data_IF_133048985093
#
_entry.id   IF_133048985093
#
_cell.length_a   1.000
_cell.length_b   1.000
_cell.length_c   1.000
_cell.angle_alpha   90.00
_cell.angle_beta   90.00
_cell.angle_gamma   90.00
#
_symmetry.space_group_name_H-M   'P 1'
#
loop_
_entity.id
_entity.type
_entity.pdbx_description
1 polymer ?
#
# COMPACT_ATOMS: atom_id res chain seq x y z
N UNK A 1 -41.07 52.89 -43.06
CA UNK A 1 -40.49 53.10 -41.76
C UNK A 1 -39.28 51.95 -41.56
N UNK A 2 -38.46 52.16 -42.25
CA UNK A 2 -36.97 51.61 -42.28
C UNK A 2 -36.68 51.18 -40.39
N UNK A 3 -36.49 50.48 -39.94
CA UNK A 3 -35.32 50.18 -38.71
C UNK A 3 -34.58 49.60 -38.78
N UNK A 4 -33.49 50.07 -39.11
CA UNK A 4 -31.52 50.17 -39.16
C UNK A 4 -31.41 48.55 -38.27
N UNK A 5 -30.92 47.78 -38.66
CA UNK A 5 -30.11 46.63 -37.86
C UNK A 5 -28.73 46.56 -38.30
N UNK A 6 -28.17 47.23 -36.74
CA UNK A 6 -26.84 47.72 -36.52
C UNK A 6 -26.27 46.22 -36.02
N UNK A 7 -25.56 45.58 -36.78
CA UNK A 7 -24.77 43.95 -36.54
C UNK A 7 -23.69 44.69 -35.49
N UNK A 8 -23.25 44.34 -34.29
CA UNK A 8 -21.52 44.60 -33.58
C UNK A 8 -20.38 43.81 -34.45
N UNK A 9 -19.28 44.34 -34.46
CA UNK A 9 -18.49 44.00 -35.03
C UNK A 9 -17.41 42.86 -34.23
N UNK A 10 -17.94 41.81 -33.52
CA UNK A 10 -17.81 41.41 -32.59
C UNK A 10 -17.36 39.99 -32.76
N UNK A 11 -17.20 39.23 -34.05
CA UNK A 11 -17.33 37.64 -34.12
C UNK A 11 -16.02 37.56 -35.30
N UNK A 12 -15.19 38.35 -35.52
CA UNK A 12 -14.02 38.42 -36.10
C UNK A 12 -12.65 38.24 -35.91
N UNK A 13 -12.74 37.42 -34.29
CA UNK A 13 -11.31 37.99 -33.74
C UNK A 13 -11.10 36.27 -32.48
N UNK A 14 -11.96 35.26 -33.35
CA UNK A 14 -11.71 33.93 -32.97
C UNK A 14 -10.91 33.25 -33.58
N UNK A 15 -10.27 33.31 -34.64
CA UNK A 15 -9.49 31.92 -35.42
C UNK A 15 -7.92 32.62 -35.61
N UNK A 16 -7.48 33.19 -34.69
CA UNK A 16 -5.45 33.48 -34.70
C UNK A 16 -5.42 32.71 -32.98
N UNK A 17 -5.76 31.24 -32.84
CA UNK A 17 -4.99 31.08 -31.26
C UNK A 17 -5.23 29.46 -31.22
N UNK A 18 -4.90 29.14 -32.83
CA UNK A 18 -3.94 27.93 -32.85
C UNK A 18 -3.03 26.94 -32.61
N UNK A 19 -1.80 27.34 -32.57
CA UNK A 19 -0.75 26.97 -32.58
C UNK A 19 -0.27 27.19 -30.62
N UNK A 20 -0.17 27.29 -29.94
CA UNK A 20 -0.03 27.17 -28.19
C UNK A 20 -0.75 26.08 -27.61
N UNK A 21 -1.16 24.94 -27.82
CA UNK A 21 -1.71 23.87 -27.26
C UNK A 21 -0.95 22.99 -27.28
N UNK A 22 0.25 23.20 -28.24
CA UNK A 22 1.07 21.73 -28.12
C UNK A 22 2.44 21.11 -27.67
N UNK A 23 2.38 22.60 -27.11
CA UNK A 23 3.88 22.33 -25.86
C UNK A 23 3.84 21.95 -24.15
N UNK A 24 2.47 22.03 -24.03
CA UNK A 24 2.12 21.62 -22.19
C UNK A 24 2.50 19.87 -22.40
N UNK A 25 2.42 19.39 -23.21
CA UNK A 25 2.21 17.47 -22.92
C UNK A 25 3.92 16.91 -23.10
N UNK A 26 5.02 17.95 -23.53
CA UNK A 26 6.45 17.03 -23.47
C UNK A 26 7.30 17.69 -22.15
N UNK A 27 6.33 17.88 -21.37
CA UNK A 27 6.98 18.09 -19.80
C UNK A 27 7.17 17.07 -18.72
N UNK A 28 6.36 15.65 -19.42
CA UNK A 28 5.90 14.66 -19.29
C UNK A 28 7.01 13.72 -19.00
N UNK A 29 7.57 13.89 -20.55
CA UNK A 29 8.42 12.97 -20.83
C UNK A 29 10.05 13.35 -21.06
N UNK A 30 10.23 13.91 -19.54
CA UNK A 30 11.77 14.28 -19.42
C UNK A 30 12.11 12.48 -18.53
N UNK A 31 13.31 12.01 -19.43
CA UNK A 31 14.08 11.28 -19.28
C UNK A 31 13.87 10.80 -17.46
N UNK A 32 13.26 9.50 -17.19
CA UNK A 32 13.47 9.66 -15.58
C UNK A 32 14.62 9.90 -15.12
N UNK A 33 15.07 10.81 -14.47
CA UNK A 33 16.20 11.66 -13.56
C UNK A 33 16.68 10.09 -13.52
N UNK A 34 17.98 9.69 -13.37
CA UNK A 34 19.19 8.81 -12.65
C UNK A 34 17.86 8.25 -11.05
N UNK A 35 17.68 7.02 -10.84
CA UNK A 35 16.73 7.21 -9.78
C UNK A 35 17.87 7.31 -8.59
N UNK A 36 18.06 8.39 -8.09
CA UNK A 36 18.63 8.54 -6.60
C UNK A 36 18.80 7.05 -5.79
N UNK A 37 19.48 6.77 -5.44
CA UNK A 37 19.89 5.22 -5.12
C UNK A 37 19.48 5.56 -3.66
N UNK A 38 18.24 4.68 -3.27
CA UNK A 38 17.28 4.96 -1.57
C UNK A 38 18.68 3.91 -1.38
N UNK A 39 19.16 4.92 -0.14
CA UNK A 39 20.38 4.86 0.58
C UNK A 39 19.27 4.40 1.77
N UNK A 40 19.56 3.10 2.54
CA UNK A 40 19.14 2.46 3.84
C UNK A 40 20.16 2.34 4.65
N UNK A 41 19.62 2.64 6.10
CA UNK A 41 21.04 2.64 7.06
C UNK A 41 19.69 1.49 7.92
N UNK A 42 20.12 1.02 8.86
CA UNK A 42 19.49 0.28 10.21
C UNK A 42 18.89 1.41 11.62
N UNK A 43 19.62 2.56 11.54
CA UNK A 43 19.52 3.78 12.18
C UNK A 43 18.34 4.83 12.19
N UNK A 44 17.91 4.62 10.76
CA UNK A 44 16.78 5.67 10.32
C UNK A 44 15.86 4.80 9.22
N UNK A 45 15.64 3.61 9.09
CA UNK A 45 15.26 3.00 7.64
C UNK A 45 14.64 1.90 8.38
N UNK A 46 13.27 1.27 8.17
CA UNK A 46 12.56 0.63 9.08
C UNK A 46 11.89 -0.70 8.31
N UNK A 47 11.86 -1.75 7.76
CA UNK A 47 11.00 -2.57 7.16
C UNK A 47 9.21 -2.89 7.45
N UNK A 48 8.31 -2.28 6.49
CA UNK A 48 7.00 -2.38 7.28
C UNK A 48 6.23 -3.00 6.52
N UNK A 49 5.85 -4.01 7.16
CA UNK A 49 4.73 -4.96 6.26
C UNK A 49 3.14 -4.82 6.78
N UNK A 50 2.12 -4.50 5.70
CA UNK A 50 1.11 -4.28 5.59
C UNK A 50 0.21 -5.55 5.54
N UNK A 51 -0.58 -5.99 6.42
CA UNK A 51 -1.78 -7.20 6.52
C UNK A 51 -0.83 -8.25 6.08
N UNK A 52 0.30 -8.89 7.14
CA UNK A 52 0.78 -10.07 6.31
C UNK A 52 -0.18 -11.46 7.09
N UNK A 53 -1.38 -11.34 6.97
CA UNK A 53 -2.39 -12.20 7.20
C UNK A 53 -3.04 -13.46 6.53
N UNK A 54 -3.10 -14.39 7.19
CA UNK A 54 -3.72 -15.63 6.49
C UNK A 54 -5.08 -15.46 5.03
N UNK A 55 -6.04 -14.18 5.67
CA UNK A 55 -6.97 -13.76 4.95
C UNK A 55 -5.98 -12.93 3.07
N UNK A 56 -5.36 -12.74 3.63
CA UNK A 56 -5.01 -12.70 2.34
C UNK A 56 -3.30 -12.86 1.19
N UNK A 57 -3.37 -14.06 2.16
CA UNK A 57 -1.72 -14.53 1.84
C UNK A 57 -1.79 -16.30 1.98
N UNK A 58 -2.69 -16.66 2.21
CA UNK A 58 -2.90 -18.17 2.49
C UNK A 58 -4.08 -18.53 1.36
N UNK A 59 -3.89 -19.52 0.94
CA UNK A 59 -4.73 -20.77 -0.18
C UNK A 59 -6.02 -20.86 0.08
N UNK A 60 -6.05 -20.58 2.43
CA UNK A 60 -7.26 -21.20 2.69
C UNK A 60 -8.12 -19.24 3.03
N UNK A 61 -7.08 -18.53 2.98
CA UNK A 61 -7.87 -17.04 3.14
C UNK A 61 -9.07 -16.78 2.58
N UNK A 62 -9.85 -15.87 3.14
CA UNK A 62 -11.37 -15.49 2.54
C UNK A 62 -10.96 -14.71 1.41
N UNK A 63 -9.82 -13.73 1.14
CA UNK A 63 -9.84 -13.59 -0.04
C UNK A 63 -8.68 -13.79 -1.30
N UNK A 64 -8.35 -14.91 -0.84
CA UNK A 64 -7.68 -15.90 -1.83
C UNK A 64 -8.02 -15.98 -3.59
N UNK A 65 -9.21 -16.01 -3.78
CA UNK A 65 -10.03 -16.11 -4.71
C UNK A 65 -9.92 -14.68 -5.78
N UNK A 66 -9.36 -13.41 -5.20
CA UNK A 66 -9.01 -12.52 -5.90
C UNK A 66 -7.94 -11.96 -6.14
N UNK A 67 -6.87 -12.89 -5.35
CA UNK A 67 -5.77 -11.86 -4.81
C UNK A 67 -4.64 -12.66 -4.79
N UNK A 68 -4.85 -14.26 -5.11
CA UNK A 68 -4.19 -15.68 -5.47
C UNK A 68 -3.29 -15.41 -6.15
N UNK A 69 -3.45 -15.51 -7.74
CA UNK A 69 -3.22 -15.76 -9.08
C UNK A 69 -1.89 -14.59 -8.84
N UNK A 70 -1.98 -13.44 -8.13
CA UNK A 70 -1.08 -12.59 -8.31
C UNK A 70 0.16 -12.44 -6.99
N UNK A 71 -0.30 -13.16 -5.39
CA UNK A 71 0.55 -13.56 -4.65
C UNK A 71 1.54 -14.54 -5.50
N UNK A 72 1.12 -15.65 -6.13
CA UNK A 72 1.69 -16.77 -7.09
C UNK A 72 2.82 -15.98 -7.82
N UNK A 73 2.08 -15.44 -8.88
CA UNK A 73 3.39 -14.34 -9.63
C UNK A 73 4.28 -13.61 -9.35
N UNK A 74 3.84 -12.76 -8.24
CA UNK A 74 5.49 -12.56 -7.69
C UNK A 74 5.96 -12.54 -6.59
N UNK A 75 6.06 -13.95 -6.13
CA UNK A 75 6.32 -14.59 -5.37
C UNK A 75 5.93 -14.02 -3.94
N UNK A 76 4.95 -13.48 -3.73
CA UNK A 76 4.68 -12.72 -2.65
C UNK A 76 5.44 -12.94 -1.42
N UNK A 77 4.60 -14.27 -0.86
CA UNK A 77 5.12 -14.73 0.40
C UNK A 77 6.55 -15.09 0.55
N UNK A 78 7.50 -15.54 -0.62
CA UNK A 78 8.68 -15.87 -0.58
C UNK A 78 9.27 -14.41 -0.19
N UNK A 79 9.28 -13.83 -1.36
CA UNK A 79 9.66 -12.61 -1.07
C UNK A 79 9.93 -11.60 0.43
N UNK A 80 8.38 -11.20 0.92
CA UNK A 80 8.36 -10.95 2.33
C UNK A 80 9.02 -11.73 3.04
N UNK A 81 9.13 -13.15 3.26
CA UNK A 81 9.96 -13.48 4.45
C UNK A 81 11.06 -13.59 4.13
N UNK A 82 11.82 -13.21 2.55
CA UNK A 82 13.34 -13.39 2.32
C UNK A 82 13.81 -11.55 3.09
N UNK A 83 12.78 -10.80 3.09
CA UNK A 83 12.92 -9.31 3.68
C UNK A 83 13.00 -9.36 5.18
N UNK A 84 12.19 -9.58 5.96
CA UNK A 84 11.63 -10.40 7.11
C UNK A 84 13.65 -10.79 7.36
N UNK A 85 13.86 -12.05 6.33
CA UNK A 85 15.16 -12.33 7.11
C UNK A 85 16.45 -11.65 7.02
N UNK A 86 16.49 -10.93 6.09
CA UNK A 86 17.83 -9.80 6.15
C UNK A 86 17.45 -8.37 6.78
N UNK A 87 16.43 -8.04 7.15
CA UNK A 87 16.24 -6.96 7.95
C UNK A 87 16.35 -7.49 9.39
N UNK A 88 15.96 -8.51 9.74
CA UNK A 88 16.56 -9.01 11.25
C UNK A 88 17.83 -9.57 11.60
N UNK A 89 18.46 -10.12 10.51
CA UNK A 89 19.97 -10.14 10.08
C UNK A 89 20.97 -8.80 10.34
N UNK A 90 20.38 -7.86 9.92
CA UNK A 90 21.08 -6.39 10.20
C UNK A 90 20.68 -5.68 10.48
N UNK A 91 19.64 -5.82 11.78
CA UNK A 91 19.58 -4.81 12.90
C UNK A 91 18.18 -4.00 12.35
N UNK A 92 17.62 -3.68 11.49
CA UNK A 92 16.53 -2.67 10.68
C UNK A 92 15.80 -3.23 11.68
N UNK A 93 14.88 -2.25 11.99
CA UNK A 93 13.29 -2.15 13.03
C UNK A 93 12.41 -2.92 12.10
N UNK A 94 12.11 -3.75 12.44
CA UNK A 94 10.66 -4.41 11.43
C UNK A 94 8.79 -3.68 12.05
N UNK A 95 8.25 -3.58 11.70
CA UNK A 95 6.60 -3.22 12.20
C UNK A 95 5.82 -3.63 11.51
N UNK A 96 4.43 -4.49 11.80
CA UNK A 96 3.62 -4.67 11.17
C UNK A 96 2.04 -3.91 11.79
N UNK A 97 1.69 -3.56 10.41
CA UNK A 97 0.24 -2.82 10.16
C UNK A 97 -0.92 -3.84 9.92
N UNK A 98 -1.24 -3.77 10.92
CA UNK A 98 -2.80 -5.25 10.74
C UNK A 98 -3.53 -4.81 10.59
N UNK A 99 -4.69 -5.46 9.83
CA UNK A 99 -6.42 -5.25 9.73
C UNK A 99 -6.82 -6.05 10.51
N UNK A 100 -7.68 -5.84 11.41
CA UNK A 100 -8.64 -6.35 12.51
C UNK A 100 -10.11 -5.44 12.59
N UNK A 101 -11.15 -6.19 12.13
CA UNK A 101 -12.32 -6.50 12.49
C UNK A 101 -12.69 -6.78 13.50
N UNK A 102 -13.62 -6.09 14.42
CA UNK A 102 -14.00 -6.46 15.96
C UNK A 102 -15.45 -6.74 15.74
N UNK A 103 -16.64 -7.84 16.16
CA UNK A 103 -17.90 -7.81 16.59
C UNK A 103 -18.77 -5.93 16.66
N UNK A 104 -18.25 -5.44 17.29
CA UNK A 104 -18.31 -3.93 17.39
C UNK A 104 -18.22 -3.05 16.15
N UNK A 105 -17.68 -3.25 15.45
CA UNK A 105 -17.45 -2.62 14.23
C UNK A 105 -18.74 -3.30 12.85
N UNK A 106 -19.00 -3.78 12.84
CA UNK A 106 -20.51 -4.56 12.60
C UNK A 106 -21.90 -3.45 12.44
N UNK A 107 -21.51 -2.95 13.19
CA UNK A 107 -22.45 -1.57 13.85
C UNK A 107 -22.47 -0.24 13.02
N UNK A 108 -21.41 -0.36 12.36
CA UNK A 108 -21.38 0.82 11.13
C UNK A 108 -21.81 0.95 10.15
N UNK A 109 -22.56 2.22 10.22
CA UNK A 109 -23.74 2.40 8.98
C UNK A 109 -23.43 2.97 7.88
N UNK A 110 -21.95 3.83 7.88
CA UNK A 110 -21.53 3.77 6.32
C UNK A 110 -20.30 2.95 6.38
N UNK A 111 -20.78 1.99 5.35
CA UNK A 111 -19.54 1.10 4.84
C UNK A 111 -19.51 1.54 3.24
N UNK A 112 -18.17 1.37 2.79
CA UNK A 112 -18.03 1.29 1.83
C UNK A 112 -18.51 -0.17 0.98
N UNK A 113 -18.06 -1.00 -0.23
CA UNK A 113 -18.24 -1.65 -0.67
C UNK A 113 -17.40 -2.91 -0.17
N UNK A 114 -16.10 -2.58 0.31
CA UNK A 114 -15.19 -3.60 0.50
C UNK A 114 -15.32 -3.94 1.87
N UNK A 115 -15.70 -3.57 2.89
CA UNK A 115 -15.90 -2.89 4.30
C UNK A 115 -17.18 -4.04 4.41
N UNK A 116 -18.82 -3.75 3.49
CA UNK A 116 -19.17 -4.52 3.53
C UNK A 116 -18.93 -6.12 2.78
N UNK A 117 -18.05 -6.27 1.88
CA UNK A 117 -18.11 -7.69 1.93
C UNK A 117 -16.93 -8.17 2.98
N UNK A 118 -15.68 -7.63 3.44
CA UNK A 118 -15.18 -8.23 4.72
C UNK A 118 -16.14 -8.33 5.53
N UNK A 119 -17.01 -8.08 5.80
CA UNK A 119 -18.28 -8.12 7.16
C UNK A 119 -18.55 -9.21 6.94
N UNK A 120 -18.95 -10.13 5.30
CA UNK A 120 -20.24 -10.66 4.87
C UNK A 120 -18.90 -12.20 4.93
N UNK A 121 -17.67 -11.97 4.91
CA UNK A 121 -16.60 -12.69 4.51
C UNK A 121 -15.69 -13.22 5.51
N UNK A 122 -16.38 -12.28 6.79
CA UNK A 122 -15.73 -12.50 7.83
C UNK A 122 -13.86 -12.19 7.66
N UNK A 123 -13.56 -11.31 7.06
CA UNK A 123 -12.35 -11.35 6.87
C UNK A 123 -12.01 -10.49 7.57
N UNK A 124 -10.29 -10.85 7.75
CA UNK A 124 -9.90 -10.11 9.89
C UNK A 124 -10.15 -10.17 10.50
N UNK A 125 -11.78 -11.01 10.55
CA UNK A 125 -12.35 -10.22 12.32
C UNK A 125 -11.57 -11.37 13.08
N UNK A 126 -11.89 -10.85 14.42
CA UNK A 126 -11.61 -11.08 15.71
C UNK A 126 -12.45 -11.20 16.80
N UNK A 127 -12.37 -12.15 17.71
CA UNK A 127 -13.67 -12.18 18.99
C UNK A 127 -13.83 -10.94 19.79
N UNK A 128 -12.52 -9.98 19.84
CA UNK A 128 -12.55 -8.60 20.32
C UNK A 128 -11.08 -8.14 20.52
N UNK A 129 -10.83 -7.17 20.93
CA UNK A 129 -9.37 -6.42 21.05
C UNK A 129 -8.94 -7.15 22.03
N UNK A 130 -9.11 -7.59 23.53
CA UNK A 130 -8.46 -8.30 24.08
C UNK A 130 -8.85 -9.62 24.25
N UNK A 131 -9.08 -10.28 23.49
CA UNK A 131 -8.92 -11.37 23.93
C UNK A 131 -7.73 -12.17 21.86
N UNK A 132 -7.63 -13.41 22.52
CA UNK A 132 -7.07 -14.40 21.51
C UNK A 132 -7.57 -15.64 21.09
N UNK A 133 -9.39 -15.83 21.82
CA UNK A 133 -9.78 -16.40 21.33
C UNK A 133 -9.92 -16.99 20.33
N UNK A 134 -9.67 -18.12 19.45
CA UNK A 134 -10.15 -18.42 17.84
C UNK A 134 -8.88 -17.78 17.41
N UNK A 135 -8.19 -16.56 17.54
CA UNK A 135 -7.15 -16.30 16.51
C UNK A 135 -6.00 -16.71 15.77
N UNK A 136 -5.78 -17.90 17.05
CA UNK A 136 -4.92 -19.00 15.87
C UNK A 136 -4.82 -19.54 14.86
N UNK A 137 -4.42 -19.73 13.72
CA UNK A 137 -4.84 -20.01 12.97
C UNK A 137 -6.35 -19.59 11.93
N UNK A 138 -6.94 -19.12 12.48
CA UNK A 138 -7.90 -17.76 11.48
C UNK A 138 -7.43 -17.35 10.67
N UNK A 139 -8.51 -16.58 9.97
CA UNK A 139 -8.09 -15.76 8.86
C UNK A 139 -7.33 -14.22 9.06
N UNK A 140 -7.80 -13.70 10.25
CA UNK A 140 -6.76 -12.79 10.82
C UNK A 140 -5.28 -12.94 11.61
N UNK A 141 -5.08 -14.36 11.49
CA UNK A 141 -3.83 -14.73 12.17
C UNK A 141 -2.83 -14.12 11.28
N UNK A 142 -1.26 -14.42 11.47
CA UNK A 142 -0.43 -14.45 10.86
C UNK A 142 -0.22 -15.59 9.82
N UNK A 143 0.35 -15.45 8.34
CA UNK A 143 0.93 -16.56 8.07
C UNK A 143 2.17 -17.28 8.70
N UNK A 144 1.90 -18.70 9.18
CA UNK A 144 2.70 -19.57 9.50
C UNK A 144 4.31 -19.06 9.41
N UNK A 145 4.75 -18.67 8.10
CA UNK A 145 6.05 -18.78 7.29
C UNK A 145 6.77 -17.31 8.16
N UNK A 146 5.40 -16.59 8.52
CA UNK A 146 6.06 -15.06 8.90
C UNK A 146 6.30 -15.48 10.87
N UNK A 147 5.29 -16.09 11.71
CA UNK A 147 5.05 -16.03 12.86
C UNK A 147 6.79 -16.30 13.99
N UNK A 148 7.44 -16.81 12.79
CA UNK A 148 9.14 -16.73 13.50
C UNK A 148 9.95 -15.40 13.77
N UNK A 149 9.32 -14.76 12.92
CA UNK A 149 9.77 -13.17 12.71
C UNK A 149 8.66 -12.15 13.61
N UNK A 150 7.51 -12.50 13.11
CA UNK A 150 6.38 -11.53 14.05
C UNK A 150 6.89 -11.62 15.33
N UNK A 151 6.56 -12.72 16.02
CA UNK A 151 6.30 -13.00 17.94
C UNK A 151 7.79 -13.55 18.13
N UNK A 152 8.91 -13.23 17.68
CA UNK A 152 10.25 -12.93 18.02
C UNK A 152 10.59 -11.87 19.28
N UNK A 153 9.42 -11.41 19.80
CA UNK A 153 9.66 -10.43 20.86
C UNK A 153 10.51 -9.19 20.62
N UNK A 154 10.40 -8.78 19.19
CA UNK A 154 11.30 -7.48 18.34
C UNK A 154 10.97 -7.08 17.53
N UNK A 155 9.62 -7.43 16.89
CA UNK A 155 8.84 -7.19 15.69
C UNK A 155 7.80 -6.40 16.65
N UNK A 156 7.73 -4.97 16.00
CA UNK A 156 6.73 -4.08 16.62
C UNK A 156 4.98 -4.37 15.77
N UNK A 157 4.68 -5.45 16.43
CA UNK A 157 2.69 -5.42 16.08
C UNK A 157 2.22 -3.93 16.43
N UNK A 158 1.86 -3.31 15.61
CA UNK A 158 0.93 -2.24 15.56
C UNK A 158 -0.34 -2.46 16.14
N UNK A 159 -1.01 -1.11 16.60
CA UNK A 159 -2.61 -1.10 16.69
C UNK A 159 -3.32 -1.61 15.51
N UNK A 160 -4.02 -2.27 15.34
CA UNK A 160 -4.62 -2.67 14.09
C UNK A 160 -5.48 -1.49 13.40
N UNK A 161 -4.92 -1.09 12.14
CA UNK A 161 -5.53 -0.11 11.37
C UNK A 161 -7.30 -0.38 10.71
N UNK A 162 -7.94 0.25 10.82
CA UNK A 162 -9.39 -0.22 10.02
C UNK A 162 -9.66 0.38 8.83
N UNK A 163 -10.02 0.27 7.70
CA UNK A 163 -10.20 -0.06 6.50
C UNK A 163 -8.81 -0.04 5.60
N UNK A 164 -8.12 1.11 5.44
CA UNK A 164 -7.07 0.93 4.49
C UNK A 164 -5.79 1.68 5.00
N UNK A 165 -5.96 3.07 5.75
CA UNK A 165 -4.65 4.00 6.13
C UNK A 165 -4.23 3.44 7.75
N UNK A 166 -3.27 4.23 8.16
CA UNK A 166 -2.58 3.90 9.31
C UNK A 166 -3.48 5.14 10.35
N UNK A 167 -4.59 5.82 9.64
CA UNK A 167 -5.07 6.78 10.38
C UNK A 167 -5.57 6.56 12.26
N UNK A 168 -5.35 5.06 12.05
CA UNK A 168 -6.44 4.77 13.32
C UNK A 168 -5.26 3.78 14.06
N UNK A 169 -3.69 3.57 13.49
CA UNK A 169 -3.24 2.62 14.61
C UNK A 169 -2.04 3.62 14.68
N UNK A 170 -1.34 3.52 15.58
CA UNK A 170 0.17 4.03 16.11
C UNK A 170 1.57 3.94 15.13
N UNK A 171 1.11 3.34 13.99
CA UNK A 171 2.24 2.78 13.12
C UNK A 171 3.00 4.40 12.83
N UNK A 172 2.69 5.66 12.71
CA UNK A 172 3.54 6.73 12.59
C UNK A 172 3.86 6.94 13.93
N UNK A 173 3.32 7.03 14.96
CA UNK A 173 4.05 7.05 16.17
C UNK A 173 5.03 6.42 16.33
N UNK A 174 4.94 5.32 16.34
CA UNK A 174 6.07 4.39 16.65
C UNK A 174 7.45 4.24 15.48
N UNK A 175 7.36 4.75 14.33
CA UNK A 175 8.34 5.47 13.52
C UNK A 175 9.02 6.61 14.06
N UNK A 176 8.60 7.02 14.34
CA UNK A 176 8.77 8.39 14.96
C UNK A 176 9.39 8.76 16.35
N UNK A 177 9.06 7.73 17.01
CA UNK A 177 9.63 7.61 18.63
C UNK A 177 10.87 6.71 18.36
N UNK A 178 11.26 5.91 17.22
CA UNK A 178 12.90 5.30 16.65
C UNK A 178 13.52 6.42 16.20
N UNK A 179 12.93 7.70 15.66
CA UNK A 179 13.66 8.35 14.55
C UNK A 179 13.92 7.92 13.10
N UNK A 180 12.76 6.40 12.71
CA UNK A 180 12.53 6.01 11.41
C UNK A 180 12.10 7.27 10.77
N UNK A 181 12.87 7.54 9.50
CA UNK A 181 12.26 8.44 8.26
C UNK A 181 12.14 7.94 6.95
N UNK A 182 12.60 6.39 6.80
CA UNK A 182 12.43 5.93 5.72
C UNK A 182 11.62 4.42 5.76
N UNK A 183 11.21 4.18 4.53
CA UNK A 183 10.70 2.80 4.81
C UNK A 183 10.86 1.72 3.63
N UNK A 184 10.73 0.80 3.98
CA UNK A 184 11.10 -0.29 3.03
C UNK A 184 9.32 -0.69 2.92
N UNK A 185 8.95 -0.83 2.25
CA UNK A 185 7.72 -1.09 2.19
C UNK A 185 7.08 -1.98 1.97
N UNK A 186 5.70 -3.01 2.13
CA UNK A 186 5.42 -4.27 1.41
C UNK A 186 4.22 -4.85 2.02
N UNK A 187 3.74 -6.02 1.43
CA UNK A 187 2.14 -6.55 2.24
C UNK A 187 1.18 -6.26 1.31
N UNK A 188 0.05 -6.10 2.06
CA UNK A 188 -1.38 -6.26 1.23
C UNK A 188 -2.03 -5.28 1.27
N UNK A 189 -3.24 -4.97 0.16
CA UNK A 189 -3.29 -4.85 -1.31
C UNK A 189 -2.27 -3.67 -1.65
N UNK A 190 -1.48 -4.16 -3.01
CA UNK A 190 -0.84 -3.10 -3.48
C UNK A 190 -2.14 -1.85 -3.81
N UNK A 191 -2.83 -2.60 -4.45
CA UNK A 191 -3.68 -0.91 -4.76
C UNK A 191 -4.57 -0.46 -3.39
N UNK A 192 -4.91 -0.85 -2.14
CA UNK A 192 -5.65 -0.41 -1.22
C UNK A 192 -4.43 0.01 -0.13
N UNK A 193 -4.61 -1.03 0.87
CA UNK A 193 -3.84 -1.02 2.25
C UNK A 193 -2.40 -0.33 2.20
N UNK A 194 -1.78 -1.10 0.92
CA UNK A 194 -0.39 -0.69 1.05
C UNK A 194 -0.29 0.92 0.32
N UNK A 195 -1.06 0.81 -0.55
CA UNK A 195 -0.99 2.39 -1.44
C UNK A 195 -1.17 3.64 -0.11
N UNK A 196 -2.23 3.16 0.72
CA UNK A 196 -2.85 4.29 1.22
C UNK A 196 -1.98 4.62 2.50
N UNK A 197 -1.21 3.39 2.97
CA UNK A 197 -0.14 3.88 3.99
C UNK A 197 1.04 4.75 3.12
N UNK A 198 1.05 4.14 2.03
CA UNK A 198 2.05 4.79 1.38
C UNK A 198 2.06 5.99 0.87
N UNK A 199 0.93 6.60 0.87
CA UNK A 199 0.51 8.40 0.91
C UNK A 199 0.23 8.94 1.97
N UNK A 200 -0.20 8.10 2.68
CA UNK A 200 0.01 8.82 4.41
C UNK A 200 1.20 9.05 4.85
N UNK A 201 2.04 8.01 4.78
CA UNK A 201 3.50 8.32 5.43
C UNK A 201 4.47 9.47 4.46
N UNK A 202 4.02 9.46 2.84
CA UNK A 202 4.69 10.98 2.32
C UNK A 202 4.07 12.48 2.50
N UNK A 203 2.92 12.29 3.09
CA UNK A 203 2.14 13.50 3.65
C UNK A 203 2.74 13.95 4.94
N UNK A 204 3.40 12.52 5.99
CA UNK A 204 3.92 12.66 6.79
C UNK A 204 5.04 13.16 6.81
N UNK A 205 6.02 12.94 5.36
CA UNK A 205 7.13 13.14 5.53
C UNK A 205 8.70 12.04 5.43
N UNK A 206 7.92 11.19 5.39
CA UNK A 206 8.97 9.46 5.57
C UNK A 206 9.14 9.72 3.90
N UNK A 207 10.68 9.21 3.75
CA UNK A 207 10.97 8.37 2.25
C UNK A 207 10.28 7.02 2.06
N UNK A 208 9.92 6.78 1.30
CA UNK A 208 9.08 5.11 0.59
C UNK A 208 9.95 4.71 -0.44
N UNK A 209 10.76 3.69 0.13
CA UNK A 209 10.66 2.60 -0.90
C UNK A 209 9.90 1.47 -0.97
N UNK A 210 8.75 0.72 -2.02
CA UNK A 210 8.11 0.15 -1.99
C UNK A 210 8.18 -1.45 -2.87
N UNK A 211 8.38 -2.07 -2.30
CA UNK A 211 8.79 -3.38 -2.96
C UNK A 211 8.18 -4.46 -3.86
N UNK A 212 7.93 -3.97 -5.31
CA UNK A 212 7.25 -4.56 -6.13
C UNK A 212 6.40 -5.71 -6.07
N UNK A 213 7.57 -6.87 -5.72
CA UNK A 213 7.16 -8.15 -5.30
C UNK A 213 7.15 -8.73 -4.42
N UNK A 214 6.84 -7.80 -3.07
CA UNK A 214 6.26 -8.23 -1.76
C UNK A 214 4.70 -7.90 -1.68
N UNK A 215 4.79 -7.59 -2.33
CA UNK A 215 3.21 -7.19 -2.38
C UNK A 215 2.26 -7.37 -3.94
N UNK A 216 1.03 -7.90 -3.79
CA UNK A 216 0.34 -8.27 -4.53
C UNK A 216 -1.45 -7.49 -4.80
N UNK A 217 -2.03 -7.74 -5.53
CA UNK A 217 -3.45 -6.63 -5.67
C UNK A 217 -4.82 -7.56 -6.42
N UNK A 218 -6.08 -7.26 -6.19
CA UNK A 218 -7.08 -8.16 -6.85
C UNK A 218 -6.89 -8.23 -8.05
N UNK A 219 -7.65 -8.77 -8.89
CA UNK A 219 -7.48 -8.56 -10.61
C UNK A 219 -9.30 -8.66 -10.62
N UNK A 220 -10.14 -7.71 -10.90
CA UNK A 220 -11.25 -7.47 -11.23
C UNK A 220 -11.65 -8.04 -12.84
N UNK A 221 -12.58 -8.42 -12.75
CA UNK A 221 -12.73 -9.56 -14.17
C UNK A 221 -13.39 -8.19 -16.01
N UNK A 222 -13.67 -7.21 -14.66
CA UNK A 222 -14.17 -5.86 -15.60
C UNK A 222 -13.30 -4.88 -15.73
N UNK A 223 -12.96 -4.50 -14.80
CA UNK A 223 -12.15 -3.12 -14.71
C UNK A 223 -10.63 -3.73 -14.41
N UNK A 224 -10.10 -4.65 -14.72
CA UNK A 224 -8.84 -4.87 -14.68
C UNK A 224 -7.97 -5.20 -13.69
N UNK A 225 -6.75 -5.21 -13.59
CA UNK A 225 -5.66 -5.35 -12.39
C UNK A 225 -5.29 -4.41 -11.70
N UNK A 226 -5.48 -4.71 -10.67
CA UNK A 226 -4.94 -3.52 -9.03
C UNK A 226 -4.01 -3.74 -9.04
N UNK A 227 -3.16 -4.59 -9.13
CA UNK A 227 -1.52 -4.55 -8.54
C UNK A 227 -0.97 -3.70 -10.23
N UNK A 228 -1.34 -3.86 -11.30
CA UNK A 228 -0.88 -3.11 -12.37
C UNK A 228 -1.35 -1.66 -12.00
N UNK A 229 -2.37 -1.12 -11.65
CA UNK A 229 -3.14 0.27 -11.20
C UNK A 229 -2.09 0.73 -10.16
N UNK A 230 -1.61 -0.40 -9.35
CA UNK A 230 -1.04 0.20 -7.83
C UNK A 230 0.43 0.51 -8.56
N UNK A 231 1.22 -0.30 -9.53
CA UNK A 231 2.81 -0.12 -10.30
C UNK A 231 2.64 1.45 -10.92
N UNK A 232 1.83 1.55 -11.60
CA UNK A 232 1.58 2.80 -12.29
C UNK A 232 1.81 4.23 -11.12
N UNK A 233 0.38 3.60 -10.13
CA UNK A 233 0.95 4.90 -8.80
C UNK A 233 1.97 5.12 -8.07
N UNK A 234 2.51 4.20 -7.92
CA UNK A 234 4.19 4.06 -7.49
C UNK A 234 4.74 5.01 -7.82
N UNK A 235 5.02 4.57 -9.03
CA UNK A 235 5.95 5.39 -9.83
C UNK A 235 5.72 7.04 -9.63
N UNK A 236 4.88 7.28 -9.34
CA UNK A 236 4.20 9.05 -9.21
C UNK A 236 4.49 9.23 -7.65
N UNK A 237 4.67 7.68 -6.84
CA UNK A 237 4.68 8.36 -5.22
C UNK A 237 5.69 7.83 -5.08
N UNK A 238 6.12 6.99 -4.76
CA UNK A 238 7.75 6.37 -3.88
C UNK A 238 8.46 7.27 -4.37
N UNK A 239 9.31 7.53 -3.57
CA UNK A 239 11.09 7.94 -3.87
C UNK A 239 11.79 6.47 -4.57
N UNK A 240 11.24 5.07 -4.40
CA UNK A 240 11.86 3.85 -5.05
C UNK A 240 11.09 2.86 -5.36
N UNK A 241 11.22 2.29 -6.41
CA UNK A 241 10.13 0.59 -6.65
C UNK A 241 11.95 -0.08 -6.35
N UNK A 242 11.66 -1.16 -5.47
CA UNK A 242 12.82 -1.78 -5.53
C UNK A 242 12.05 -3.34 -5.53
N UNK A 243 13.16 -4.43 -6.10
CA UNK A 243 12.35 -6.04 -5.87
C UNK A 243 12.64 -5.99 -4.67
N UNK A 244 12.47 -7.66 -4.27
CA UNK A 244 13.35 -8.20 -3.20
C UNK A 244 14.19 -8.76 -2.83
N UNK A 245 14.99 -8.82 -4.11
CA UNK A 245 16.45 -8.85 -4.55
C UNK A 245 17.36 -7.79 -4.16
N UNK A 246 17.00 -6.29 -4.46
CA UNK A 246 17.25 -5.13 -4.53
C UNK A 246 17.30 -4.13 -3.02
N UNK A 247 16.35 -4.75 -2.47
CA UNK A 247 15.77 -4.88 -1.14
C UNK A 247 16.67 -5.32 0.25
N UNK A 248 16.89 -6.71 -0.45
CA UNK A 248 17.57 -7.63 0.51
C UNK A 248 19.39 -6.94 0.32
N UNK A 249 19.12 -7.23 -0.77
CA UNK A 249 20.99 -6.14 -0.93
C UNK A 249 20.94 -4.64 -0.69
N UNK A 250 20.27 -4.01 -0.57
CA UNK A 250 20.70 -2.70 0.21
C UNK A 250 20.26 -2.80 1.70
N UNK A 251 20.23 -3.67 2.30
CA UNK A 251 20.18 -3.96 3.95
C UNK A 251 21.13 -4.59 4.06
N UNK A 252 22.54 -5.29 3.65
CA UNK A 252 23.30 -5.79 3.82
C UNK A 252 24.66 -5.10 3.09
#
# INVERSE_FOLDING_TARGET
MAMDDQLSPSRRALLAGGTAAMTALTLWHSAPAEAAIFEVQAADTAVVFIDPQNDVLSEKGANWGAVGASVTKNHTVENMERIFKAAKASGYEVLISPHYFYPTDSGWLLNGPLETDEFRTHTFARKGPLTLEGFANSGADWLDRFKPYIEDGKTIVCSPHKVFAPLTNDLVLQLGKRRINKIILGGMLANMCVESHLRHFLEQGFEIAVVKDATAGPRHPVWGDGYQAAMINYRFLAHAILTADEAVNAMV
#
